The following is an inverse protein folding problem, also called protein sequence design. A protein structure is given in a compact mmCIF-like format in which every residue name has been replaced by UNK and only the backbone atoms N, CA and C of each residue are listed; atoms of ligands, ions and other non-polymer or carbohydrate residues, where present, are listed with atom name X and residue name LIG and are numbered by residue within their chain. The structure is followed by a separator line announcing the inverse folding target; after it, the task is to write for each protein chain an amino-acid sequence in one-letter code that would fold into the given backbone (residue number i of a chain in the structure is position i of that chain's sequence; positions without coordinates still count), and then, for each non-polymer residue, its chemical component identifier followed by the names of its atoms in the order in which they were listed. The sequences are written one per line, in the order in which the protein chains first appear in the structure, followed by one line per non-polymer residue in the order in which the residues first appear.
data_IF_945726031516
#
_entry.id   IF_945726031516
#
_cell.length_a   1.000
_cell.length_b   1.000
_cell.length_c   1.000
_cell.angle_alpha   90.00
_cell.angle_beta   90.00
_cell.angle_gamma   90.00
#
_symmetry.space_group_name_H-M   'P 1'
#
loop_
_entity.id
_entity.type
_entity.pdbx_description
1 polymer ?
#
# COMPACT_ATOMS: atom_id res chain seq x y z
N UNK A 1 -19.01 -8.18 16.30
CA UNK A 1 -18.18 -8.89 15.81
C UNK A 1 -18.27 -9.40 14.63
N UNK A 2 -17.79 -10.61 14.01
CA UNK A 2 -17.91 -11.18 12.99
C UNK A 2 -18.46 -12.80 13.51
N UNK A 3 -19.13 -13.16 12.49
CA UNK A 3 -19.94 -14.45 13.00
C UNK A 3 -19.07 -15.36 11.90
N UNK A 4 -18.81 -16.92 12.47
CA UNK A 4 -18.05 -17.48 12.36
C UNK A 4 -18.17 -19.24 12.42
N UNK A 5 -18.17 -19.97 11.36
CA UNK A 5 -18.53 -21.39 11.79
C UNK A 5 -17.56 -22.24 11.57
N UNK A 6 -17.52 -23.59 12.50
CA UNK A 6 -16.25 -24.52 12.19
C UNK A 6 -16.37 -25.21 10.56
N UNK A 7 -15.88 -25.10 9.68
CA UNK A 7 -16.00 -26.07 8.49
C UNK A 7 -14.49 -27.05 8.40
N UNK A 8 -14.77 -28.34 7.56
CA UNK A 8 -13.60 -28.71 7.38
C UNK A 8 -13.16 -28.34 6.08
N UNK A 9 -12.09 -28.30 5.46
CA UNK A 9 -12.20 -27.50 4.24
C UNK A 9 -10.34 -27.89 4.30
N UNK A 10 -10.06 -28.00 3.30
CA UNK A 10 -8.16 -28.59 2.67
C UNK A 10 -7.92 -27.15 2.67
N UNK A 11 -8.41 -26.08 2.34
CA UNK A 11 -7.29 -24.50 1.65
C UNK A 11 -7.77 -23.31 2.58
N UNK A 12 -6.69 -22.77 2.66
CA UNK A 12 -6.95 -21.54 3.94
C UNK A 12 -6.68 -20.07 2.96
N UNK A 13 -7.57 -19.13 3.28
CA UNK A 13 -7.79 -18.17 2.76
C UNK A 13 -6.46 -16.95 2.77
N UNK A 14 -6.00 -16.01 1.74
CA UNK A 14 -5.13 -14.85 1.73
C UNK A 14 -6.07 -13.81 0.72
N UNK A 15 -5.54 -12.99 1.47
CA UNK A 15 -6.40 -11.53 1.39
C UNK A 15 -5.41 -10.71 0.16
N UNK A 16 -6.39 -9.94 -1.30
CA UNK A 16 -6.25 -9.74 -1.99
C UNK A 16 -6.68 -8.16 -1.88
N UNK A 17 -5.59 -6.88 -1.55
CA UNK A 17 -5.77 -6.08 -1.16
C UNK A 17 -4.37 -4.76 -2.02
N UNK A 18 -4.83 -3.82 -1.83
CA UNK A 18 -3.70 -2.47 -1.62
C UNK A 18 -4.21 -1.69 -0.60
N UNK A 19 -3.05 -0.74 -0.42
CA UNK A 19 -3.10 0.27 0.79
C UNK A 19 -2.43 1.31 -0.46
N UNK A 20 -3.01 2.60 -0.66
CA UNK A 20 -3.09 3.78 -0.82
C UNK A 20 -2.78 4.84 0.12
N UNK A 21 -1.61 5.64 -0.15
CA UNK A 21 -1.02 6.86 1.09
C UNK A 21 -0.61 8.11 0.50
N UNK A 22 -1.54 8.77 0.65
CA UNK A 22 -2.03 9.66 -0.17
C UNK A 22 -1.60 11.23 0.83
N UNK A 23 0.12 12.28 0.41
CA UNK A 23 -0.82 13.67 1.06
C UNK A 23 -1.42 14.46 1.19
N UNK A 24 -2.38 14.76 2.27
CA UNK A 24 -3.42 15.76 2.01
C UNK A 24 -3.43 16.87 2.34
N UNK A 25 -2.14 17.85 3.41
CA UNK A 25 -2.27 18.67 3.74
C UNK A 25 -0.65 18.63 4.42
N UNK A 26 0.01 20.15 3.52
CA UNK A 26 1.43 20.74 4.17
C UNK A 26 1.47 21.05 5.30
N UNK A 27 1.95 20.42 6.53
CA UNK A 27 1.72 21.33 7.90
C UNK A 27 3.58 21.88 7.98
N UNK A 28 4.33 21.81 7.27
CA UNK A 28 5.67 22.10 7.21
C UNK A 28 6.58 21.76 6.15
N UNK A 29 7.56 22.49 5.86
CA UNK A 29 8.53 22.37 4.41
C UNK A 29 9.61 22.78 4.58
N UNK A 30 10.67 21.65 4.57
CA UNK A 30 12.27 21.96 4.59
C UNK A 30 12.83 21.52 3.87
N UNK A 31 14.15 22.41 2.65
CA UNK A 31 14.53 22.09 2.27
C UNK A 31 15.54 21.13 2.00
N UNK A 32 16.24 20.10 1.45
CA UNK A 32 17.15 19.40 2.16
C UNK A 32 18.45 19.95 1.81
N UNK A 33 19.50 19.86 3.00
CA UNK A 33 20.74 20.65 2.77
C UNK A 33 21.80 19.84 1.51
N UNK A 34 22.29 20.83 0.96
CA UNK A 34 22.85 20.60 -0.12
C UNK A 34 22.03 19.77 -1.51
N UNK A 35 21.04 20.25 -1.83
CA UNK A 35 19.93 19.83 -2.70
C UNK A 35 19.20 20.97 -3.23
N UNK A 36 18.50 20.94 -4.29
CA UNK A 36 17.16 21.90 -4.56
C UNK A 36 15.90 20.58 -4.08
N UNK A 37 15.97 19.75 -3.37
CA UNK A 37 14.89 19.14 -3.27
C UNK A 37 14.20 19.77 -1.90
N UNK A 38 13.29 19.17 -1.67
CA UNK A 38 11.90 19.96 -0.58
C UNK A 38 11.65 18.53 0.31
N UNK A 39 11.64 18.44 1.47
CA UNK A 39 10.94 17.63 2.19
C UNK A 39 9.64 18.30 3.02
N UNK A 40 8.32 17.26 2.86
CA UNK A 40 7.14 17.49 3.18
C UNK A 40 6.63 16.87 4.72
N UNK A 41 6.24 17.84 5.19
CA UNK A 41 5.83 16.65 6.43
C UNK A 41 3.51 17.71 6.97
N UNK A 42 3.10 16.67 6.98
CA UNK A 42 1.66 16.89 7.23
C UNK A 42 0.80 15.81 7.39
N UNK A 43 -0.37 15.87 7.12
CA UNK A 43 -1.20 14.99 7.54
C UNK A 43 -1.82 14.37 5.66
N UNK A 44 -1.53 12.68 6.00
CA UNK A 44 -1.61 11.74 5.02
C UNK A 44 -3.03 10.53 5.32
N UNK A 45 -3.64 10.95 4.15
CA UNK A 45 -5.07 9.71 4.10
C UNK A 45 -4.22 8.38 3.92
N UNK A 46 -4.64 7.33 4.60
CA UNK A 46 -4.08 6.05 4.05
C UNK A 46 -5.51 5.27 4.02
N UNK A 47 -5.72 4.64 2.50
CA UNK A 47 -6.88 3.80 2.43
C UNK A 47 -6.66 2.57 1.89
N UNK A 48 -7.05 1.84 2.39
CA UNK A 48 -6.79 0.35 2.91
C UNK A 48 -8.14 -0.34 1.92
N UNK A 49 -7.87 -0.74 0.97
CA UNK A 49 -9.34 -1.65 0.00
C UNK A 49 -8.76 -3.38 -0.07
N UNK A 50 -9.54 -3.75 0.48
CA UNK A 50 -9.66 -5.51 0.20
C UNK A 50 -10.54 -5.55 -0.84
N UNK A 51 -10.25 -5.80 -1.67
CA UNK A 51 -10.82 -6.21 -2.94
C UNK A 51 -10.97 -8.15 -3.56
N UNK A 52 -10.91 -9.01 -2.64
CA UNK A 52 -11.00 -10.42 -2.58
C UNK A 52 -9.93 -11.10 -1.68
N UNK A 53 -9.84 -12.82 -1.75
CA UNK A 53 -8.53 -13.59 -1.19
C UNK A 53 -8.63 -14.64 -2.01
N UNK A 54 -7.99 -15.05 -2.35
CA UNK A 54 -7.28 -16.41 -2.83
C UNK A 54 -7.44 -17.33 -1.32
N UNK A 55 -8.18 -18.62 -2.28
CA UNK A 55 -8.21 -19.87 -1.86
C UNK A 55 -7.09 -20.65 -1.91
N UNK A 56 -5.95 -21.02 -1.19
CA UNK A 56 -4.74 -21.62 -0.80
C UNK A 56 -4.70 -23.44 -0.89
N UNK A 57 -4.71 -24.30 -1.59
CA UNK A 57 -4.20 -25.38 -0.69
C UNK A 57 -3.30 -25.90 -0.06
N UNK A 58 -3.09 -27.38 0.78
CA UNK A 58 -2.10 -27.05 1.92
C UNK A 58 -0.94 -26.75 1.16
N UNK A 59 -0.19 -26.84 -0.37
CA UNK A 59 0.66 -26.48 -0.87
C UNK A 59 0.87 -25.21 -0.98
N UNK A 60 0.09 -24.41 -0.72
CA UNK A 60 -0.09 -22.95 -0.89
C UNK A 60 -0.05 -22.60 -2.39
N UNK A 61 -1.02 -23.05 -3.11
CA UNK A 61 -0.98 -23.23 -4.71
C UNK A 61 -2.34 -22.22 -4.80
N UNK A 62 -2.45 -21.38 -5.70
CA UNK A 62 -4.08 -20.85 -5.82
C UNK A 62 -5.13 -21.37 -6.06
N UNK A 63 -6.26 -22.40 -5.52
CA UNK A 63 -6.77 -23.08 -6.48
C UNK A 63 -8.37 -21.57 -6.70
N UNK A 64 -8.24 -20.83 -5.81
CA UNK A 64 -9.78 -19.83 -6.06
C UNK A 64 -9.42 -18.61 -5.91
N UNK A 65 -10.03 -17.48 -6.47
CA UNK A 65 -9.78 -16.12 -6.51
C UNK A 65 -11.49 -15.75 -6.21
N UNK A 66 -11.83 -15.59 -4.73
CA UNK A 66 -13.11 -15.08 -4.51
C UNK A 66 -12.46 -13.36 -4.35
N UNK A 67 -13.70 -12.99 -5.24
CA UNK A 67 -14.03 -10.71 -5.13
C UNK A 67 -14.95 -10.78 -3.81
N UNK A 68 -14.63 -9.76 -3.07
CA UNK A 68 -15.46 -9.19 -2.03
C UNK A 68 -15.50 -7.74 -2.61
N UNK A 69 -17.18 -7.29 -1.73
CA UNK A 69 -17.16 -5.61 -2.31
C UNK A 69 -17.20 -5.48 -0.51
N UNK A 70 -15.81 -5.23 0.04
CA UNK A 70 -15.88 -4.21 1.29
C UNK A 70 -15.75 -2.58 1.17
N UNK A 71 -16.35 -1.91 1.90
CA UNK A 71 -15.87 -0.51 1.81
C UNK A 71 -14.46 -0.51 2.43
N UNK A 72 -13.96 0.48 1.70
CA UNK A 72 -12.30 0.67 2.07
C UNK A 72 -11.90 1.25 3.40
N UNK A 73 -11.04 1.26 4.42
CA UNK A 73 -10.99 1.64 6.03
C UNK A 73 -9.65 2.83 4.87
N UNK A 74 -9.95 3.89 5.73
CA UNK A 74 -9.92 5.04 5.53
C UNK A 74 -9.41 5.37 7.25
N UNK A 75 -8.23 5.85 6.77
CA UNK A 75 -7.30 5.74 8.12
C UNK A 75 -6.51 7.63 7.88
N UNK A 76 -6.76 8.71 8.71
CA UNK A 76 -5.88 9.82 8.25
C UNK A 76 -4.67 9.93 9.79
N UNK A 77 -3.50 10.13 9.37
CA UNK A 77 -2.36 10.05 9.93
C UNK A 77 -1.30 11.46 9.75
N UNK A 78 0.29 10.97 10.41
CA UNK A 78 1.04 12.12 9.91
C UNK A 78 2.44 11.34 9.11
N UNK A 79 2.61 12.31 8.04
CA UNK A 79 3.56 11.60 7.04
C UNK A 79 4.84 12.23 6.67
N UNK A 80 5.68 12.24 6.28
CA UNK A 80 6.87 12.85 5.64
C UNK A 80 6.98 12.24 3.73
N UNK A 81 6.68 13.18 3.12
CA UNK A 81 6.88 12.65 1.48
C UNK A 81 8.34 13.73 1.03
N UNK A 82 8.79 12.88 0.05
CA UNK A 82 10.01 13.94 -0.83
C UNK A 82 9.45 13.53 -2.56
N UNK A 83 9.35 15.37 -3.15
CA UNK A 83 9.78 15.04 -4.43
C UNK A 83 10.32 14.13 -5.00
N UNK A 84 10.77 13.35 -5.58
CA UNK A 84 11.56 12.48 -6.17
C UNK A 84 11.97 13.25 -7.69
N UNK A 85 13.25 14.06 -8.01
CA UNK A 85 13.58 14.53 -9.10
C UNK A 85 13.30 13.80 -10.50
N UNK A 86 12.48 13.81 -11.81
CA UNK A 86 12.92 12.83 -12.73
C UNK A 86 13.95 11.79 -13.11
N UNK A 87 15.27 13.26 -12.68
CA UNK A 87 16.79 12.57 -13.01
C UNK A 87 17.27 11.54 -12.03
N UNK A 88 16.72 11.13 -10.87
CA UNK A 88 16.89 10.43 -9.97
C UNK A 88 16.12 8.89 -10.56
N UNK A 89 14.75 9.23 -10.84
CA UNK A 89 14.18 8.22 -11.24
C UNK A 89 14.81 7.46 -12.61
N UNK A 90 15.35 8.40 -13.25
CA UNK A 90 16.08 7.97 -14.45
C UNK A 90 17.69 6.97 -14.34
N UNK A 91 18.20 7.20 -13.17
CA UNK A 91 19.56 6.67 -12.80
C UNK A 91 18.99 5.56 -12.06
N UNK A 92 18.07 5.50 -11.39
CA UNK A 92 17.37 4.15 -10.44
C UNK A 92 17.12 2.79 -11.93
N UNK A 93 16.38 3.50 -12.69
CA UNK A 93 15.72 2.30 -14.01
C UNK A 93 17.07 2.32 -15.00
N UNK A 94 18.09 3.52 -15.24
CA UNK A 94 19.34 2.40 -15.45
C UNK A 94 20.00 1.64 -15.04
N UNK A 95 20.16 1.47 -13.35
CA UNK A 95 20.81 0.97 -12.64
C UNK A 95 19.39 -0.46 -12.51
N UNK A 96 18.77 -0.34 -13.25
CA UNK A 96 17.76 -1.42 -12.60
C UNK A 96 17.37 -1.58 -11.84
N UNK A 97 17.30 -0.81 -10.93
CA UNK A 97 16.76 -0.69 -9.18
C UNK A 97 14.70 -0.34 -9.67
N UNK A 98 14.44 -0.94 -8.72
CA UNK A 98 13.03 -0.80 -8.48
C UNK A 98 12.51 0.38 -7.71
N UNK A 99 11.73 1.14 -8.91
CA UNK A 99 11.67 2.38 -8.62
C UNK A 99 10.37 2.64 -7.30
N UNK A 100 9.82 1.89 -7.05
CA UNK A 100 8.37 1.51 -5.89
C UNK A 100 7.73 0.38 -5.91
#
# INVERSE_FOLDING_TARGET
MARVEKVNVEWITKQRDYTDTDPIETEAIKRINGSLSKAFYGTIKIQQNVFGFFKLDKKKRVIDAVHVSNPPVIRYGKGMWLDIPKKALLILTERRLHIA
#
